data_IF_450750351656
#
_entry.id   IF_450750351656
#
_cell.length_a   1.000
_cell.length_b   1.000
_cell.length_c   1.000
_cell.angle_alpha   90.00
_cell.angle_beta   90.00
_cell.angle_gamma   90.00
#
_symmetry.space_group_name_H-M   'P 1'
#
loop_
_entity.id
_entity.type
_entity.pdbx_description
1 polymer ?
#
# COMPACT_ATOMS: atom_id res chain seq x y z
N UNK A 1 -9.23 -11.02 -12.01
CA UNK A 1 -8.64 -11.37 -13.43
C UNK A 1 -7.09 -10.60 -12.87
N UNK A 2 -6.19 -11.69 -12.55
CA UNK A 2 -4.75 -11.35 -12.93
C UNK A 2 -4.22 -10.58 -13.68
N UNK A 3 -3.64 -9.30 -13.62
CA UNK A 3 -2.94 -8.26 -14.58
C UNK A 3 -1.97 -9.08 -14.81
N UNK A 4 -1.52 -8.70 -15.91
CA UNK A 4 -0.25 -9.15 -16.84
C UNK A 4 0.27 -8.82 -17.60
N UNK A 5 1.26 -8.32 -17.58
CA UNK A 5 1.97 -7.17 -18.46
C UNK A 5 1.41 -6.53 -19.78
N UNK A 6 1.43 -6.06 -20.43
CA UNK A 6 0.62 -5.11 -20.90
C UNK A 6 -1.19 -5.26 -21.25
N UNK A 7 -1.61 -5.44 -20.26
CA UNK A 7 -2.63 -4.84 -19.64
C UNK A 7 -2.80 -3.30 -19.51
N UNK A 8 -4.68 -2.86 -19.76
CA UNK A 8 -4.78 -1.51 -19.17
C UNK A 8 -4.90 -1.74 -17.59
N UNK A 9 -4.67 -0.79 -16.99
CA UNK A 9 -5.41 -0.83 -15.76
C UNK A 9 -6.84 0.03 -15.67
N UNK A 10 -7.57 -0.19 -14.98
CA UNK A 10 -8.61 0.01 -15.10
C UNK A 10 -9.05 1.63 -14.11
N UNK A 11 -9.93 1.95 -15.45
CA UNK A 11 -9.73 3.59 -14.61
C UNK A 11 -10.45 3.41 -13.07
N UNK A 12 -9.94 3.86 -12.36
CA UNK A 12 -10.42 4.44 -10.74
C UNK A 12 -10.12 5.63 -10.41
N UNK A 13 -10.86 5.65 -9.27
CA UNK A 13 -10.83 7.29 -8.00
C UNK A 13 -11.40 6.60 -7.14
N UNK A 14 -10.32 7.20 -6.04
CA UNK A 14 -9.62 7.01 -4.17
C UNK A 14 -9.89 7.83 -3.83
N UNK A 15 -10.12 8.19 -2.30
CA UNK A 15 -9.57 8.82 -1.92
C UNK A 15 -7.91 8.81 -0.87
N UNK A 16 -7.91 10.43 -1.25
CA UNK A 16 -6.02 10.16 -0.97
C UNK A 16 -6.09 11.14 0.44
N UNK A 17 -5.03 10.84 1.18
CA UNK A 17 -4.79 11.52 2.37
C UNK A 17 -4.72 12.47 2.44
N UNK A 18 -4.42 13.23 1.22
CA UNK A 18 -4.17 14.78 1.35
C UNK A 18 -5.21 15.52 0.85
N UNK A 19 -6.28 15.17 1.34
CA UNK A 19 -7.95 15.80 1.39
C UNK A 19 -8.55 15.76 -0.26
N UNK A 20 -8.06 15.29 -1.20
CA UNK A 20 -8.24 15.17 -3.14
C UNK A 20 -9.06 13.40 -3.54
N UNK A 21 -9.30 13.41 -4.05
CA UNK A 21 -9.48 12.23 -4.64
C UNK A 21 -8.54 11.95 -6.24
N UNK A 22 -7.34 10.64 -6.18
CA UNK A 22 -6.83 10.38 -6.99
C UNK A 22 -7.74 9.26 -8.44
N UNK A 23 -7.76 10.06 -9.51
CA UNK A 23 -8.03 9.27 -10.60
C UNK A 23 -6.64 8.85 -11.84
N UNK A 24 -6.78 7.47 -12.22
CA UNK A 24 -6.12 6.71 -12.57
C UNK A 24 -6.11 7.50 -13.79
N UNK A 25 -7.06 7.96 -14.79
CA UNK A 25 -7.27 8.22 -15.70
C UNK A 25 -6.31 10.01 -15.77
N UNK A 26 -6.45 10.72 -15.01
CA UNK A 26 -4.91 11.68 -14.64
C UNK A 26 -3.48 11.43 -15.31
N UNK A 27 -3.63 10.33 -15.10
CA UNK A 27 -1.88 9.40 -15.27
C UNK A 27 -1.79 9.08 -16.49
N UNK A 28 -2.24 9.17 -17.24
CA UNK A 28 -2.28 8.61 -19.00
C UNK A 28 -1.37 9.48 -19.42
N UNK A 29 -0.44 8.24 -19.86
CA UNK A 29 0.96 8.77 -20.10
C UNK A 29 2.30 8.90 -19.84
N UNK A 30 2.04 8.96 -18.38
CA UNK A 30 2.70 9.48 -17.06
C UNK A 30 3.48 7.13 -16.86
N UNK A 31 4.56 6.98 -16.45
CA UNK A 31 4.78 6.23 -16.31
C UNK A 31 4.58 6.02 -14.45
N UNK A 32 3.61 5.00 -14.11
CA UNK A 32 3.12 4.84 -12.89
C UNK A 32 3.66 3.70 -11.96
N UNK A 33 4.53 3.79 -10.72
CA UNK A 33 4.46 2.74 -9.54
C UNK A 33 3.53 2.87 -9.08
N UNK A 34 2.32 1.56 -9.04
CA UNK A 34 1.20 1.58 -8.74
C UNK A 34 1.19 -0.15 -7.64
N UNK A 35 1.38 0.07 -6.32
CA UNK A 35 1.70 -0.65 -5.48
C UNK A 35 0.22 -1.11 -4.21
N UNK A 36 -0.38 -2.22 -3.77
CA UNK A 36 -0.72 -2.33 -3.00
C UNK A 36 -0.41 -2.94 -1.91
N UNK A 37 -0.81 -2.06 -0.68
CA UNK A 37 -0.03 -2.15 0.48
C UNK A 37 -1.23 -3.10 1.48
N UNK A 38 -1.17 -3.46 2.65
CA UNK A 38 -2.05 -4.15 3.46
C UNK A 38 -3.34 -2.94 4.12
N UNK A 39 -3.48 -3.37 5.49
CA UNK A 39 -4.03 -2.10 6.23
C UNK A 39 -2.98 -0.76 6.60
N UNK A 40 -3.55 0.23 7.31
CA UNK A 40 -2.73 1.53 7.65
C UNK A 40 -1.61 0.79 8.84
N UNK A 41 -2.11 0.37 9.62
CA UNK A 41 -0.67 -0.27 10.72
C UNK A 41 -0.05 -1.79 10.12
N UNK A 42 0.12 -2.24 9.09
CA UNK A 42 1.06 -3.34 9.01
C UNK A 42 1.95 -2.57 9.20
N UNK A 43 3.12 -3.92 9.88
CA UNK A 43 4.50 -3.53 10.31
C UNK A 43 5.57 -3.58 8.82
N UNK A 44 5.14 -4.47 8.21
CA UNK A 44 5.86 -4.84 6.85
C UNK A 44 6.11 -3.76 5.97
N UNK A 45 4.43 -3.14 5.87
CA UNK A 45 4.36 -1.98 4.49
C UNK A 45 4.79 -0.79 5.30
N UNK A 46 4.70 -0.42 6.72
CA UNK A 46 5.29 0.59 7.10
C UNK A 46 6.65 0.69 7.09
N UNK A 47 7.44 -0.04 7.85
CA UNK A 47 9.14 -0.72 7.15
C UNK A 47 9.06 -0.27 5.56
N UNK A 48 8.57 -0.56 4.53
CA UNK A 48 8.73 -0.59 3.25
C UNK A 48 8.29 0.58 2.87
N UNK A 49 7.55 1.79 3.67
CA UNK A 49 7.40 3.06 3.39
C UNK A 49 8.50 3.57 3.55
N UNK A 50 9.07 3.48 5.21
CA UNK A 50 10.09 4.17 5.35
C UNK A 50 11.53 3.88 4.96
N UNK A 51 12.04 2.84 4.40
CA UNK A 51 12.79 2.47 3.33
C UNK A 51 12.83 3.27 1.92
N UNK A 52 11.36 3.29 1.54
CA UNK A 52 11.02 4.35 0.34
C UNK A 52 11.66 5.94 0.42
N UNK A 53 10.77 5.80 1.59
CA UNK A 53 10.82 7.43 2.06
C UNK A 53 13.08 8.05 2.27
N UNK A 54 13.51 7.37 2.63
CA UNK A 54 14.98 7.70 2.93
C UNK A 54 15.72 7.00 1.47
N UNK A 55 15.15 6.28 0.65
CA UNK A 55 15.75 6.35 -1.27
C UNK A 55 15.08 7.05 -1.90
N UNK A 56 13.97 8.17 -1.51
CA UNK A 56 13.42 8.81 -2.59
C UNK A 56 14.02 9.75 -3.52
N UNK A 57 14.74 10.34 -3.19
CA UNK A 57 16.15 10.97 -3.81
C UNK A 57 16.76 9.78 -4.91
N UNK A 58 16.67 8.81 -4.76
CA UNK A 58 16.79 7.99 -5.56
C UNK A 58 16.32 7.55 -7.60
N UNK A 59 14.46 7.86 -6.72
CA UNK A 59 14.11 8.03 -8.05
C UNK A 59 13.90 9.32 -9.32
N UNK A 60 13.43 8.87 -10.07
CA UNK A 60 13.88 10.03 -11.11
C UNK A 60 12.41 11.15 -10.26
N UNK A 61 13.26 12.59 -10.84
CA UNK A 61 11.76 13.75 -10.40
C UNK A 61 10.26 13.50 -10.91
N UNK A 62 10.27 12.90 -12.16
CA UNK A 62 8.92 12.85 -12.79
C UNK A 62 7.92 11.38 -12.31
N UNK A 63 8.79 10.64 -11.16
CA UNK A 63 8.28 9.18 -10.93
C UNK A 63 6.82 9.56 -10.02
N UNK A 64 5.79 8.99 -10.75
CA UNK A 64 4.96 8.89 -10.16
C UNK A 64 4.50 7.48 -9.34
N UNK A 65 4.27 7.38 -8.21
CA UNK A 65 3.98 6.23 -6.96
C UNK A 65 2.67 6.49 -6.46
N UNK A 66 2.10 5.74 -6.33
CA UNK A 66 0.60 5.52 -6.20
C UNK A 66 0.44 4.38 -4.92
N UNK A 67 0.49 4.74 -3.40
CA UNK A 67 -0.01 3.01 -2.53
C UNK A 67 -1.42 2.97 -2.33
N UNK A 68 -2.29 2.08 -2.56
CA UNK A 68 -3.31 1.55 -2.24
C UNK A 68 -3.38 1.58 -1.01
N UNK A 69 -4.24 1.30 0.06
CA UNK A 69 -4.25 0.33 1.19
C UNK A 69 -6.15 0.00 1.90
N UNK A 70 -5.74 -1.11 1.96
CA UNK A 70 -7.03 -1.45 2.84
C UNK A 70 -7.15 -0.97 4.00
N UNK A 71 -8.16 0.28 3.88
CA UNK A 71 -8.30 1.13 5.24
C UNK A 71 -9.26 1.89 4.66
N UNK A 72 -10.00 2.85 6.02
CA UNK A 72 -10.96 4.06 5.62
C UNK A 72 -9.89 4.71 5.50
N UNK A 73 -10.26 6.39 4.72
CA UNK A 73 -9.71 7.13 4.69
C UNK A 73 -9.30 8.04 5.74
N UNK A 74 -10.31 8.14 6.84
CA UNK A 74 -9.81 8.79 8.23
C UNK A 74 -8.63 8.20 9.23
N UNK A 75 -8.55 6.76 9.16
CA UNK A 75 -7.58 6.50 9.49
C UNK A 75 -6.23 5.66 8.80
N UNK A 76 -6.67 6.18 7.49
CA UNK A 76 -5.25 5.89 7.02
C UNK A 76 -4.78 7.14 7.01
N UNK A 77 -5.37 8.45 7.29
CA UNK A 77 -4.61 9.87 7.41
C UNK A 77 -4.71 10.02 8.42
N UNK A 78 -5.04 9.71 9.47
CA UNK A 78 -4.22 10.06 11.02
C UNK A 78 -3.08 9.41 11.04
N UNK A 79 -2.72 8.38 10.52
CA UNK A 79 -1.52 7.69 10.59
C UNK A 79 -0.57 7.63 9.45
N UNK A 80 -0.62 8.38 8.48
CA UNK A 80 0.26 8.41 6.65
C UNK A 80 0.08 10.43 7.18
N UNK A 81 -0.74 10.78 7.12
CA UNK A 81 -0.39 12.50 6.92
C UNK A 81 0.60 13.27 7.59
N UNK A 82 0.69 12.51 8.46
CA UNK A 82 1.98 12.96 9.20
C UNK A 82 3.47 12.97 8.82
N UNK A 83 3.46 11.66 8.22
CA UNK A 83 5.04 11.45 8.29
C UNK A 83 5.93 12.30 6.50
N UNK A 84 5.21 13.04 5.67
CA UNK A 84 5.98 13.35 5.07
C UNK A 84 6.11 12.75 3.76
N UNK A 85 5.28 11.90 3.27
CA UNK A 85 5.31 11.21 2.21
C UNK A 85 5.12 11.54 0.59
N UNK A 86 6.09 11.52 0.07
CA UNK A 86 6.37 12.53 -1.17
C UNK A 86 5.65 11.73 -2.36
N UNK A 87 4.75 11.11 -1.93
CA UNK A 87 3.87 10.26 -3.25
C UNK A 87 2.14 10.22 -2.64
N UNK A 88 1.17 9.79 -3.56
CA UNK A 88 0.15 9.60 -3.44
C UNK A 88 -0.31 8.48 -2.79
N UNK A 89 -0.98 8.68 -1.36
CA UNK A 89 -1.44 7.28 -0.63
C UNK A 89 -3.05 7.34 -0.85
N UNK A 90 -3.54 6.31 -1.03
CA UNK A 90 -4.93 6.08 -1.48
C UNK A 90 -5.31 5.13 -0.53
N UNK A 91 -6.67 5.12 -0.44
CA UNK A 91 -8.00 4.30 0.67
C UNK A 91 -8.91 3.39 0.12
N UNK A 92 -8.61 2.07 -0.16
CA UNK A 92 -9.68 1.62 -0.92
C UNK A 92 -10.09 1.33 0.62
N UNK A 93 -11.71 1.24 1.14
CA UNK A 93 -12.05 0.51 2.15
C UNK A 93 -13.23 -0.64 1.80
N UNK A 94 -13.27 -0.62 0.33
CA UNK A 94 -14.45 -1.31 -0.16
C UNK A 94 -13.80 -2.73 -0.69
N UNK A 95 -12.09 -2.64 -0.87
CA UNK A 95 -11.22 -4.02 -1.10
C UNK A 95 -11.49 -3.97 -2.99
N UNK A 96 -12.43 -3.50 -3.11
CA UNK A 96 -13.06 -3.58 -5.15
C UNK A 96 -11.80 -3.32 -5.71
N UNK A 97 -11.00 -2.66 -5.66
CA UNK A 97 -9.67 -2.04 -6.42
C UNK A 97 -8.76 -3.40 -6.44
N UNK A 98 -8.40 -3.83 -5.17
CA UNK A 98 -7.81 -4.95 -5.20
C UNK A 98 -8.12 -6.34 -5.74
N UNK A 99 -9.44 -6.42 -5.95
CA UNK A 99 -10.22 -7.90 -6.65
C UNK A 99 -9.98 -7.50 -8.33
N UNK A 100 -10.13 -6.55 -8.50
CA UNK A 100 -10.37 -6.33 -10.13
C UNK A 100 -8.92 -5.71 -10.54
N UNK A 101 -8.08 -5.63 -9.36
CA UNK A 101 -6.48 -6.09 -9.92
C UNK A 101 -5.55 -7.76 -9.74
N UNK A 102 -6.63 -8.19 -9.04
CA UNK A 102 -6.61 -9.70 -9.04
C UNK A 102 -5.57 -10.38 -7.84
N UNK A 103 -5.41 -8.85 -6.93
CA UNK A 103 -4.63 -8.97 -5.44
C UNK A 103 -5.28 -10.16 -4.66
N UNK A 104 -4.71 -11.46 -4.21
CA UNK A 104 -5.15 -12.77 -3.67
C UNK A 104 -5.09 -12.33 -1.85
N UNK A 105 -6.12 -13.28 -1.02
CA UNK A 105 -5.66 -13.12 0.37
C UNK A 105 -5.10 -14.13 0.94
N UNK A 106 -3.85 -14.68 1.22
CA UNK A 106 -3.78 -15.67 1.87
C UNK A 106 -3.05 -15.74 3.34
N UNK A 107 -3.66 -16.12 4.38
CA UNK A 107 -2.87 -15.89 5.40
C UNK A 107 -2.12 -17.14 5.59
N UNK A 108 -2.12 -18.28 4.94
CA UNK A 108 -0.91 -18.93 5.68
C UNK A 108 0.57 -18.92 4.86
N UNK A 109 0.45 -18.28 3.57
CA UNK A 109 1.55 -17.46 2.98
C UNK A 109 1.97 -16.13 3.29
N UNK A 110 1.40 -15.51 3.86
CA UNK A 110 1.39 -14.58 4.91
C UNK A 110 2.27 -14.62 6.26
N UNK A 111 1.59 -15.69 6.83
CA UNK A 111 2.37 -16.07 8.35
C UNK A 111 3.97 -16.86 7.99
N UNK A 112 3.79 -17.57 7.22
CA UNK A 112 5.18 -18.01 6.34
C UNK A 112 5.92 -16.65 5.84
N UNK A 113 5.83 -15.74 5.12
CA UNK A 113 6.29 -14.38 5.37
C UNK A 113 6.61 -13.89 6.25
N UNK A 114 6.10 -13.53 7.53
CA UNK A 114 5.99 -12.89 8.40
C UNK A 114 7.40 -14.02 9.91
N UNK A 115 7.36 -15.26 9.67
CA UNK A 115 7.71 -15.75 10.15
C UNK A 115 9.42 -16.24 9.74
N UNK A 116 9.88 -15.96 8.47
CA UNK A 116 10.49 -15.44 7.71
C UNK A 116 11.76 -14.05 7.82
N UNK A 117 11.06 -13.39 8.39
CA UNK A 117 11.18 -11.94 8.69
C UNK A 117 11.23 -11.41 9.37
N UNK A 118 11.72 -11.90 10.74
CA UNK A 118 11.96 -11.61 12.22
C UNK A 118 12.61 -10.34 12.65
N UNK A 119 13.69 -10.03 11.89
CA UNK A 119 14.43 -8.88 12.16
C UNK A 119 13.27 -7.66 11.67
N UNK A 120 12.60 -7.62 10.77
CA UNK A 120 11.84 -6.66 9.95
C UNK A 120 10.17 -6.77 11.22
N UNK A 121 10.34 -7.56 12.08
CA UNK A 121 9.11 -7.18 12.89
C UNK A 121 9.89 -6.68 14.23
N UNK A 122 11.30 -6.93 14.49
CA UNK A 122 11.44 -6.53 15.85
C UNK A 122 11.88 -5.13 15.75
N UNK A 123 12.40 -4.43 14.13
CA UNK A 123 12.74 -3.21 13.81
C UNK A 123 10.87 -2.76 13.59
N UNK A 124 10.29 -2.93 13.43
CA UNK A 124 9.20 -2.52 13.31
C UNK A 124 7.82 -1.79 14.72
N UNK A 125 8.35 -3.28 15.52
CA UNK A 125 7.86 -2.98 16.70
C UNK A 125 8.62 -1.99 17.37
N UNK A 126 10.25 -1.31 17.33
CA UNK A 126 10.78 -0.26 18.13
C UNK A 126 10.82 0.75 17.28
N UNK A 127 10.10 0.67 16.45
CA UNK A 127 9.25 1.72 15.39
C UNK A 127 7.90 1.95 15.98
N UNK A 128 7.16 1.63 17.03
CA UNK A 128 5.71 1.82 17.12
C UNK A 128 4.16 1.23 16.03
N UNK A 129 5.20 0.36 14.78
CA UNK A 129 4.23 0.20 13.68
C UNK A 129 4.01 -1.31 14.65
N UNK A 130 2.84 -1.30 15.59
CA UNK A 130 2.42 -2.83 16.18
C UNK A 130 0.99 -2.31 15.60
N UNK A 131 0.91 -3.96 14.75
CA UNK A 131 -0.34 -4.25 13.91
C UNK A 131 -1.79 -4.14 14.85
N UNK A 132 -2.62 -3.07 14.95
CA UNK A 132 -3.61 -2.99 15.81
C UNK A 132 -4.80 -3.59 15.42
N UNK A 133 -5.06 -4.52 14.16
CA UNK A 133 -5.97 -5.14 14.08
C UNK A 133 -5.67 -6.96 13.88
N UNK A 134 -5.95 -7.73 14.43
CA UNK A 134 -6.07 -9.00 14.05
C UNK A 134 -6.96 -9.70 13.36
N UNK A 135 -7.62 -8.73 12.45
CA UNK A 135 -8.22 -9.72 11.63
C UNK A 135 -7.81 -10.33 10.43
N UNK A 136 -8.13 -11.23 10.15
CA UNK A 136 -7.44 -12.53 9.31
C UNK A 136 -7.61 -11.82 7.85
N UNK A 137 -8.91 -11.18 7.48
CA UNK A 137 -9.13 -11.02 6.24
C UNK A 137 -8.29 -9.56 6.31
N UNK A 138 -7.92 -8.54 6.88
CA UNK A 138 -7.12 -7.49 6.29
C UNK A 138 -5.61 -8.05 6.75
N UNK A 139 -5.31 -9.21 6.98
CA UNK A 139 -3.96 -9.55 7.65
C UNK A 139 -3.52 -10.52 6.01
N UNK A 140 -4.46 -10.95 5.47
CA UNK A 140 -4.05 -11.88 4.77
C UNK A 140 -3.93 -11.51 3.29
N UNK A 141 -3.94 -10.61 3.13
CA UNK A 141 -3.72 -9.16 2.12
C UNK A 141 -2.35 -9.64 1.43
N UNK A 142 -2.25 -10.39 0.29
CA UNK A 142 -0.72 -10.65 -0.49
C UNK A 142 -0.24 -9.09 -0.99
N UNK A 143 0.90 -9.24 -0.68
CA UNK A 143 1.29 -7.50 -1.96
C UNK A 143 1.59 -8.55 -3.27
N UNK A 144 1.47 -7.99 -4.14
CA UNK A 144 1.58 -8.32 -5.76
C UNK A 144 2.79 -7.83 -6.36
N UNK A 145 4.00 -7.27 -5.65
CA UNK A 145 5.00 -7.23 -6.01
C UNK A 145 5.57 -8.41 -5.40
#
# INVERSE_FOLDING_TARGET
MRIEAGDKIPDLVLPSIDGTDFEMSAMKGKRVIFTFFRFSTCPFCNIRIDNILKRWGEFHEDTVMVGVFDAKIDELTRRMGKRGIPFTVVADETYQTYLDNGVEKSFGRFMLGAMKSPLTMVKATLKGYIPMTLSLSKMSTLPVD
#
